data_IF_699639306734
#
_entry.id   IF_699639306734
#
_cell.length_a   1.000
_cell.length_b   1.000
_cell.length_c   1.000
_cell.angle_alpha   90.00
_cell.angle_beta   90.00
_cell.angle_gamma   90.00
#
_symmetry.space_group_name_H-M   'P 1'
#
loop_
_entity.id
_entity.type
_entity.pdbx_description
1 polymer ?
#
# COMPACT_ATOMS: atom_id res chain seq x y z
N UNK A 1 -51.88 -11.29 -27.02
CA UNK A 1 -51.07 -12.45 -26.85
C UNK A 1 -50.00 -11.69 -27.25
N UNK A 2 -49.03 -11.18 -25.74
CA UNK A 2 -47.95 -10.72 -25.91
C UNK A 2 -46.48 -11.59 -25.87
N UNK A 3 -45.64 -12.56 -26.44
CA UNK A 3 -44.74 -13.06 -26.43
C UNK A 3 -43.28 -12.53 -25.38
N UNK A 4 -42.47 -13.65 -24.55
CA UNK A 4 -42.01 -13.63 -23.50
C UNK A 4 -40.34 -12.94 -23.72
N UNK A 5 -40.17 -11.87 -22.99
CA UNK A 5 -39.11 -11.39 -22.94
C UNK A 5 -37.85 -12.18 -22.79
N UNK A 6 -36.49 -12.31 -23.07
CA UNK A 6 -35.11 -13.03 -22.88
C UNK A 6 -34.74 -12.61 -21.53
N UNK A 7 -33.82 -13.72 -21.01
CA UNK A 7 -33.37 -13.45 -19.81
C UNK A 7 -31.80 -12.10 -19.37
N UNK A 8 -31.84 -11.26 -18.63
CA UNK A 8 -31.42 -10.05 -18.52
C UNK A 8 -30.06 -10.73 -17.80
N UNK A 9 -29.01 -10.84 -18.07
CA UNK A 9 -28.01 -10.38 -17.40
C UNK A 9 -27.75 -9.63 -16.49
N UNK A 10 -27.64 -10.07 -15.22
CA UNK A 10 -27.02 -9.27 -13.86
C UNK A 10 -25.89 -8.06 -14.13
N UNK A 11 -25.96 -6.88 -14.42
CA UNK A 11 -24.44 -6.19 -14.02
C UNK A 11 -24.35 -6.52 -12.51
N UNK A 12 -22.82 -6.88 -12.69
CA UNK A 12 -22.06 -6.20 -11.19
C UNK A 12 -21.93 -5.14 -11.16
N UNK A 13 -22.52 -3.61 -11.68
CA UNK A 13 -22.13 -2.49 -11.20
C UNK A 13 -23.33 -1.60 -10.58
N UNK A 14 -23.20 -2.58 -8.82
CA UNK A 14 -24.07 -2.37 -7.88
C UNK A 14 -23.09 -1.33 -7.29
N UNK A 15 -23.13 0.01 -6.85
CA UNK A 15 -22.11 0.44 -5.90
C UNK A 15 -22.24 -0.16 -4.44
N UNK A 16 -20.90 -0.09 -3.99
CA UNK A 16 -20.53 -0.73 -2.63
C UNK A 16 -20.92 0.14 -1.65
N UNK A 17 -22.58 0.49 -1.40
CA UNK A 17 -23.49 0.66 -0.53
C UNK A 17 -23.66 -0.18 0.60
N UNK A 18 -23.18 0.06 2.20
CA UNK A 18 -23.41 -0.88 2.74
C UNK A 18 -22.94 -2.00 3.52
N UNK A 19 -21.63 -2.40 3.04
CA UNK A 19 -21.37 -3.18 4.26
C UNK A 19 -21.40 -2.33 5.76
N UNK A 20 -22.55 -2.52 6.14
CA UNK A 20 -22.85 -1.99 7.75
C UNK A 20 -21.97 -3.21 8.38
N UNK A 21 -20.66 -2.25 8.83
CA UNK A 21 -20.02 -3.16 10.33
C UNK A 21 -21.36 -3.05 11.02
N UNK A 22 -22.06 -3.85 11.54
CA UNK A 22 -22.58 -3.52 12.90
C UNK A 22 -21.61 -3.62 14.06
N UNK A 23 -20.54 -3.03 14.68
CA UNK A 23 -19.93 -3.08 15.38
C UNK A 23 -21.11 -2.70 16.60
N UNK A 24 -21.55 -3.81 17.17
CA UNK A 24 -22.39 -3.80 18.42
C UNK A 24 -21.51 -4.62 19.30
N UNK A 25 -20.34 -3.51 19.19
CA UNK A 25 -19.87 -3.55 20.39
C UNK A 25 -19.22 -1.89 21.10
N UNK A 26 -19.98 -1.59 21.61
CA UNK A 26 -19.66 -0.18 22.78
C UNK A 26 -18.42 -0.21 22.80
N UNK A 27 -17.78 1.16 22.53
CA UNK A 27 -16.16 0.93 22.19
C UNK A 27 -16.34 0.77 23.89
N UNK A 28 -15.45 -0.21 24.47
CA UNK A 28 -15.36 -0.56 25.49
C UNK A 28 -14.58 0.84 26.47
N UNK A 29 -14.83 1.06 27.40
CA UNK A 29 -14.44 2.70 27.93
C UNK A 29 -12.98 2.94 28.18
N UNK A 30 -12.29 4.08 27.35
CA UNK A 30 -11.22 4.34 27.04
C UNK A 30 -10.36 3.70 28.78
N UNK A 31 -11.05 4.15 29.92
CA UNK A 31 -10.12 3.09 31.15
C UNK A 31 -9.71 1.52 30.84
N UNK A 32 -10.38 1.45 29.94
CA UNK A 32 -10.21 -0.61 30.31
C UNK A 32 -9.16 -0.44 29.09
N UNK A 33 -9.03 0.63 27.67
CA UNK A 33 -7.69 0.36 27.52
C UNK A 33 -6.42 0.47 27.83
N UNK A 34 -6.26 1.98 28.54
CA UNK A 34 -5.73 2.24 29.93
C UNK A 34 -5.20 1.69 30.42
N UNK A 35 -6.22 1.24 31.57
CA UNK A 35 -5.66 -0.09 32.49
C UNK A 35 -4.57 -1.20 31.96
N UNK A 36 -5.15 -2.13 30.56
CA UNK A 36 -4.17 -2.71 29.83
C UNK A 36 -2.95 -2.45 29.73
N UNK A 37 -2.97 -1.27 29.10
CA UNK A 37 -1.73 -0.43 29.01
C UNK A 37 -1.02 -0.56 29.69
N UNK A 38 -1.39 -0.18 31.34
CA UNK A 38 -0.44 -0.21 32.14
C UNK A 38 -0.28 -1.20 32.68
N UNK A 39 -1.30 -2.11 32.49
CA UNK A 39 -0.78 -3.74 33.10
C UNK A 39 0.37 -4.38 32.64
N UNK A 40 0.50 -4.37 30.83
CA UNK A 40 1.09 -4.93 29.77
C UNK A 40 2.62 -4.33 29.69
N UNK A 41 2.51 -3.01 30.32
CA UNK A 41 3.89 -1.78 30.06
C UNK A 41 4.15 -1.25 28.60
N UNK A 42 2.99 -1.64 27.89
CA UNK A 42 2.56 -1.01 26.81
C UNK A 42 3.01 0.97 26.84
N UNK A 43 3.13 1.61 27.91
CA UNK A 43 3.57 3.10 28.12
C UNK A 43 4.89 2.96 28.48
N UNK A 44 5.86 1.74 28.78
CA UNK A 44 7.37 1.69 29.49
C UNK A 44 8.27 1.54 28.19
N UNK A 45 7.29 1.05 26.60
CA UNK A 45 8.06 0.79 25.66
C UNK A 45 8.79 2.00 25.58
N UNK A 46 10.37 2.47 25.75
CA UNK A 46 11.17 2.98 25.31
C UNK A 46 11.49 3.40 23.60
N UNK A 47 10.37 4.24 23.49
CA UNK A 47 10.21 5.20 22.46
C UNK A 47 11.82 5.83 22.04
N UNK A 48 12.55 5.50 21.37
CA UNK A 48 13.53 6.09 21.60
C UNK A 48 13.54 8.07 20.51
N UNK A 49 13.59 8.91 20.95
CA UNK A 49 13.54 9.85 20.29
C UNK A 49 13.52 10.52 18.88
N UNK A 50 14.49 9.63 18.12
CA UNK A 50 14.42 9.62 16.93
C UNK A 50 13.26 9.40 16.29
N UNK A 51 12.46 8.52 16.93
CA UNK A 51 11.54 7.79 16.22
C UNK A 51 9.85 9.07 16.47
N UNK A 52 10.33 9.77 17.80
CA UNK A 52 9.18 10.49 18.14
C UNK A 52 8.93 11.55 17.11
N UNK A 53 10.71 12.06 16.62
CA UNK A 53 10.61 13.42 15.42
C UNK A 53 10.34 13.09 14.06
N UNK A 54 10.76 11.40 13.74
CA UNK A 54 10.21 11.13 12.96
C UNK A 54 8.46 11.18 12.49
N UNK A 55 7.96 10.60 13.20
CA UNK A 55 6.43 10.53 13.76
C UNK A 55 6.21 12.14 13.14
N UNK A 56 6.43 12.83 14.25
CA UNK A 56 6.27 14.51 13.89
C UNK A 56 6.98 15.41 12.73
N UNK A 57 7.38 14.63 12.13
CA UNK A 57 7.87 15.22 11.09
C UNK A 57 7.46 14.98 10.12
N UNK A 58 6.22 13.84 9.52
CA UNK A 58 5.35 12.81 8.82
C UNK A 58 3.85 13.41 9.40
N UNK A 59 3.75 14.37 10.86
CA UNK A 59 2.96 14.76 10.68
C UNK A 59 2.06 16.26 10.02
N UNK A 60 3.16 16.96 9.29
CA UNK A 60 3.24 17.35 8.33
C UNK A 60 2.06 17.76 7.39
N UNK A 61 1.42 18.22 7.42
CA UNK A 61 -0.07 18.24 6.79
C UNK A 61 -0.23 18.46 5.43
N UNK A 62 1.52 18.66 4.54
CA UNK A 62 1.38 18.69 3.28
C UNK A 62 1.74 16.50 2.80
N UNK A 63 0.86 16.29 2.06
CA UNK A 63 0.79 14.89 1.63
C UNK A 63 1.92 14.94 0.74
N UNK A 64 3.05 13.89 1.13
CA UNK A 64 3.99 13.57 0.02
C UNK A 64 4.14 14.04 -1.06
N UNK A 65 4.33 14.87 -1.60
CA UNK A 65 4.57 15.56 -2.88
C UNK A 65 5.05 14.45 -3.97
N UNK A 66 3.67 13.17 -4.48
CA UNK A 66 3.91 12.41 -5.51
C UNK A 66 5.37 13.44 -6.61
N UNK A 67 6.19 12.75 -7.10
CA UNK A 67 6.84 13.26 -8.12
C UNK A 67 5.40 13.07 -9.43
N UNK A 68 4.63 13.82 -9.91
CA UNK A 68 4.17 13.55 -11.03
C UNK A 68 5.00 13.45 -11.96
N UNK A 69 5.36 11.97 -12.43
CA UNK A 69 6.38 11.81 -13.55
C UNK A 69 5.21 12.53 -14.97
N UNK A 70 5.18 13.54 -15.29
CA UNK A 70 4.02 13.93 -16.26
C UNK A 70 4.70 13.06 -17.30
N UNK A 71 3.86 12.50 -18.27
CA UNK A 71 4.33 11.78 -19.28
C UNK A 71 4.03 10.29 -19.46
N UNK A 72 3.44 9.81 -20.21
CA UNK A 72 2.24 8.62 -20.30
C UNK A 72 3.70 7.09 -19.94
N UNK A 73 3.41 6.74 -18.87
CA UNK A 73 3.85 5.50 -18.75
C UNK A 73 3.35 4.44 -19.98
N UNK A 74 4.37 4.17 -20.79
CA UNK A 74 3.86 3.06 -21.74
C UNK A 74 4.45 1.78 -20.77
N UNK A 75 2.97 1.00 -20.77
CA UNK A 75 3.48 -1.07 -20.11
C UNK A 75 4.22 -1.63 -21.31
N UNK A 76 4.97 -2.03 -20.93
CA UNK A 76 5.88 -3.17 -21.96
C UNK A 76 6.24 -4.36 -21.08
N UNK A 77 6.23 -5.23 -22.05
CA UNK A 77 6.16 -6.78 -21.16
C UNK A 77 7.42 -7.07 -21.36
N UNK A 78 8.28 -7.88 -20.62
CA UNK A 78 9.78 -8.22 -20.69
C UNK A 78 9.79 -9.83 -20.79
N UNK A 79 10.21 -10.90 -21.42
CA UNK A 79 10.30 -12.15 -20.93
C UNK A 79 12.22 -11.99 -19.64
N UNK A 80 11.89 -12.62 -18.57
CA UNK A 80 13.40 -12.29 -18.09
C UNK A 80 13.67 -13.41 -17.86
N UNK A 81 14.96 -14.15 -17.42
CA UNK A 81 15.34 -15.15 -16.77
C UNK A 81 14.84 -15.84 -15.90
N UNK A 82 14.82 -16.94 -15.16
CA UNK A 82 14.60 -16.96 -13.98
C UNK A 82 15.57 -16.30 -12.74
N UNK A 83 16.93 -16.58 -13.01
CA UNK A 83 17.62 -15.72 -12.20
C UNK A 83 17.20 -14.55 -12.49
N UNK A 84 17.16 -13.74 -13.22
CA UNK A 84 17.18 -12.43 -13.35
C UNK A 84 16.53 -11.99 -12.47
N UNK A 85 15.13 -12.59 -12.55
CA UNK A 85 13.76 -12.71 -11.78
C UNK A 85 13.99 -12.53 -10.45
N UNK A 86 14.56 -13.51 -9.54
CA UNK A 86 15.11 -13.93 -8.11
C UNK A 86 15.83 -12.82 -7.74
N UNK A 87 17.24 -12.10 -8.26
CA UNK A 87 17.76 -11.30 -8.20
C UNK A 87 16.59 -9.99 -7.49
N UNK A 88 16.13 -9.53 -8.95
CA UNK A 88 14.97 -8.32 -8.36
C UNK A 88 14.02 -8.51 -7.47
N UNK A 89 13.85 -9.41 -7.21
CA UNK A 89 12.93 -10.07 -6.29
C UNK A 89 13.76 -9.96 -4.53
N UNK A 90 14.99 -10.34 -4.81
CA UNK A 90 15.69 -10.50 -3.46
C UNK A 90 16.18 -8.68 -3.24
N UNK A 91 16.41 -7.84 -4.55
CA UNK A 91 16.45 -6.08 -4.24
C UNK A 91 15.23 -5.40 -3.63
N UNK A 92 14.70 -6.34 -4.31
CA UNK A 92 12.86 -5.37 -3.77
C UNK A 92 12.33 -5.57 -2.28
N UNK A 93 13.03 -6.77 -2.22
CA UNK A 93 12.86 -7.32 -0.19
C UNK A 93 13.35 -6.42 0.52
N UNK A 94 14.92 -6.78 0.53
CA UNK A 94 15.76 -6.12 1.07
C UNK A 94 15.91 -4.71 1.13
N UNK A 95 15.53 -3.92 -0.27
CA UNK A 95 15.44 -2.14 -0.03
C UNK A 95 14.04 -2.06 0.45
N UNK A 96 13.04 -2.63 0.70
CA UNK A 96 11.52 -2.56 0.83
C UNK A 96 10.99 -1.71 -0.40
N UNK A 97 11.39 -1.91 -1.58
CA UNK A 97 10.51 -0.79 -2.65
C UNK A 97 9.92 -1.74 -3.33
N UNK A 98 9.19 -1.09 -4.35
CA UNK A 98 8.32 -2.02 -5.71
C UNK A 98 9.32 -2.47 -6.49
N UNK A 99 9.12 -3.80 -7.19
CA UNK A 99 9.72 -4.42 -8.12
C UNK A 99 9.57 -3.26 -9.48
N UNK A 100 8.82 -2.57 -9.63
CA UNK A 100 8.99 -1.82 -11.19
C UNK A 100 9.83 -0.52 -10.74
N UNK A 101 10.16 -0.18 -9.46
CA UNK A 101 11.01 1.14 -9.04
C UNK A 101 11.95 0.00 -9.05
N UNK A 102 12.69 -1.25 -8.58
CA UNK A 102 13.76 -1.84 -9.18
C UNK A 102 14.18 -1.66 -10.91
N UNK A 103 13.14 -2.26 -11.33
CA UNK A 103 13.14 -2.34 -12.99
C UNK A 103 13.60 -0.84 -13.57
N UNK A 104 13.18 0.31 -13.30
CA UNK A 104 13.61 1.60 -13.88
C UNK A 104 15.02 1.75 -13.57
N UNK A 105 15.20 1.50 -12.04
CA UNK A 105 16.63 2.18 -11.40
C UNK A 105 17.87 1.16 -12.35
N UNK A 106 17.67 -0.77 -12.74
CA UNK A 106 18.55 -1.33 -13.54
C UNK A 106 18.12 -0.81 -14.92
N UNK A 107 17.31 -0.07 -15.72
CA UNK A 107 17.05 0.12 -17.04
C UNK A 107 17.96 1.68 -17.16
N UNK A 108 17.85 2.22 -16.06
CA UNK A 108 18.31 3.85 -16.12
C UNK A 108 20.26 3.47 -15.98
N UNK A 109 20.56 2.41 -14.73
CA UNK A 109 21.80 1.90 -14.77
C UNK A 109 22.31 1.33 -15.92
N UNK A 110 21.83 1.11 -16.51
CA UNK A 110 21.78 0.36 -17.96
C UNK A 110 22.57 1.00 -19.14
N UNK A 111 21.18 2.47 -19.22
CA UNK A 111 21.75 3.62 -20.02
C UNK A 111 22.91 4.37 -20.10
N UNK A 112 23.06 4.44 -18.54
CA UNK A 112 24.23 5.16 -18.38
C UNK A 112 25.85 4.48 -18.47
N UNK A 113 25.68 2.75 -18.60
CA UNK A 113 26.75 1.95 -19.23
C UNK A 113 26.99 1.90 -20.58
N UNK A 114 26.08 1.87 -20.65
CA UNK A 114 25.66 1.91 -22.78
C UNK A 114 26.03 3.58 -23.36
N UNK A 115 26.32 4.43 -22.71
CA UNK A 115 26.66 5.69 -23.62
C UNK A 115 28.65 6.13 -23.70
#
# INVERSE_FOLDING_TARGET
MTEPQKPQRRNLGLPLASVRSTATETPAADDSARETALRHGFDNVPIAASEVDRLRANQNSEPPRRKRGAGRSMPFSVKLSPATMEYIYEVANSRDIPLAQVIEELVEAHREVAK
#
